data_IF_611753376021
#
_entry.id   IF_611753376021
#
_cell.length_a   1.000
_cell.length_b   1.000
_cell.length_c   1.000
_cell.angle_alpha   90.00
_cell.angle_beta   90.00
_cell.angle_gamma   90.00
#
_symmetry.space_group_name_H-M   'P 1'
#
loop_
_entity.id
_entity.type
_entity.pdbx_description
1 polymer ?
#
# COMPACT_ATOMS: atom_id res chain seq x y z
N UNK A 1 -18.25 14.80 -4.53
CA UNK A 1 -17.64 13.94 -4.04
C UNK A 1 -18.23 12.54 -4.38
N UNK A 2 -17.07 12.04 -5.24
CA UNK A 2 -17.50 10.39 -5.38
C UNK A 2 -17.32 9.53 -3.88
N UNK A 3 -18.68 8.89 -3.90
CA UNK A 3 -18.84 8.05 -2.73
C UNK A 3 -18.27 6.80 -3.23
N UNK A 4 -17.16 6.73 -2.25
CA UNK A 4 -16.29 5.47 -1.93
C UNK A 4 -16.42 4.24 -1.09
N UNK A 5 -17.08 3.03 -2.27
CA UNK A 5 -17.76 2.53 -1.58
C UNK A 5 -16.51 1.18 -1.07
N UNK A 6 -16.60 0.78 0.14
CA UNK A 6 -15.28 -0.64 0.72
C UNK A 6 -16.44 -1.73 0.13
N UNK A 7 -16.22 -2.64 -0.70
CA UNK A 7 -16.68 -4.12 -1.08
C UNK A 7 -16.49 -4.53 0.11
N UNK A 8 -15.89 -4.71 1.00
CA UNK A 8 -15.27 -5.62 1.92
C UNK A 8 -13.41 -6.05 1.91
N UNK A 9 -13.29 -7.11 2.77
CA UNK A 9 -11.72 -7.82 2.79
C UNK A 9 -11.95 -9.45 2.77
N UNK A 10 -10.75 -9.75 2.05
CA UNK A 10 -10.60 -11.07 1.92
C UNK A 10 -9.12 -10.95 2.28
N UNK A 11 -8.57 -12.14 3.52
CA UNK A 11 -7.66 -12.61 3.90
C UNK A 11 -7.07 -14.20 4.10
N UNK A 12 -5.91 -14.72 3.90
CA UNK A 12 -5.67 -16.43 4.25
C UNK A 12 -5.76 -16.21 5.50
N UNK A 13 -5.47 -15.08 6.46
CA UNK A 13 -5.86 -15.27 7.91
C UNK A 13 -7.87 -14.62 8.15
N UNK A 14 -8.45 -15.83 8.12
CA UNK A 14 -9.96 -15.47 8.31
C UNK A 14 -10.54 -14.32 9.29
N UNK A 15 -9.41 -14.36 10.42
CA UNK A 15 -10.05 -13.22 11.61
C UNK A 15 -8.90 -11.80 11.27
N UNK A 16 -7.79 -11.76 10.44
CA UNK A 16 -7.62 -10.37 9.97
C UNK A 16 -8.69 -10.14 9.00
N UNK A 17 -9.01 -10.75 8.11
CA UNK A 17 -10.52 -10.58 7.51
C UNK A 17 -11.30 -9.28 8.10
N UNK A 18 -11.95 -10.61 8.96
CA UNK A 18 -13.62 -9.92 10.26
C UNK A 18 -12.71 -8.85 10.67
N UNK A 19 -11.36 -8.93 11.34
CA UNK A 19 -11.29 -7.59 11.99
C UNK A 19 -11.31 -6.60 11.03
N UNK A 20 -11.08 -6.16 10.14
CA UNK A 20 -10.38 -5.07 8.88
C UNK A 20 -12.34 -4.93 8.65
N UNK A 21 -12.99 -6.03 8.02
CA UNK A 21 -14.40 -5.88 8.05
C UNK A 21 -15.37 -5.04 8.86
N UNK A 22 -15.03 -5.41 10.47
CA UNK A 22 -15.59 -5.07 11.89
C UNK A 22 -15.19 -3.43 11.83
N UNK A 23 -13.89 -2.93 11.56
CA UNK A 23 -13.23 -2.11 11.67
C UNK A 23 -14.31 -0.74 10.81
N UNK A 24 -14.03 -1.32 9.23
CA UNK A 24 -14.87 -0.57 8.85
C UNK A 24 -16.46 -0.44 7.92
N UNK A 25 -16.96 -1.23 9.15
CA UNK A 25 -18.34 -1.91 8.83
C UNK A 25 -18.77 -2.09 7.59
N UNK A 26 -17.96 -3.06 7.04
CA UNK A 26 -17.87 -3.65 5.24
C UNK A 26 -17.85 -4.99 5.89
N UNK A 27 -17.36 -6.09 4.98
CA UNK A 27 -18.14 -7.56 4.41
C UNK A 27 -16.36 -8.06 4.55
N UNK A 28 -16.47 -9.79 5.34
CA UNK A 28 -15.41 -10.31 5.37
C UNK A 28 -15.92 -11.49 4.07
N UNK A 29 -14.97 -11.79 3.33
CA UNK A 29 -15.17 -13.10 2.18
C UNK A 29 -14.52 -14.25 2.59
N UNK A 30 -14.84 -15.00 2.24
CA UNK A 30 -14.27 -16.40 2.86
C UNK A 30 -13.62 -16.47 1.68
N UNK A 31 -13.58 -16.30 0.25
CA UNK A 31 -12.91 -17.00 -0.74
C UNK A 31 -12.65 -15.46 -1.79
N UNK A 32 -11.58 -15.45 -2.49
CA UNK A 32 -11.14 -14.23 -3.55
C UNK A 32 -11.89 -14.04 -4.81
N UNK A 33 -12.40 -15.34 -5.28
CA UNK A 33 -13.84 -15.04 -6.58
C UNK A 33 -14.49 -14.18 -5.96
N UNK A 34 -15.27 -13.85 -4.63
CA UNK A 34 -16.57 -13.41 -4.78
C UNK A 34 -16.64 -11.82 -4.50
N UNK A 35 -15.11 -11.86 -3.80
CA UNK A 35 -14.49 -10.00 -3.22
C UNK A 35 -14.35 -9.62 -4.73
N UNK A 36 -13.64 -10.50 -5.79
CA UNK A 36 -13.25 -9.80 -7.59
C UNK A 36 -14.55 -9.61 -8.06
N UNK A 37 -15.49 -10.25 -7.66
CA UNK A 37 -16.89 -10.05 -8.77
C UNK A 37 -17.80 -8.73 -8.46
N UNK A 38 -17.70 -8.33 -6.64
CA UNK A 38 -18.41 -7.23 -6.91
C UNK A 38 -17.43 -5.70 -6.91
N UNK A 39 -16.11 -6.18 -6.98
CA UNK A 39 -15.72 -5.00 -6.78
C UNK A 39 -15.03 -4.53 -8.16
N UNK A 40 -14.74 -3.34 -8.50
CA UNK A 40 -13.64 -2.78 -9.66
C UNK A 40 -12.67 -2.43 -9.61
N UNK A 41 -12.35 -1.80 -8.41
CA UNK A 41 -11.12 -2.01 -7.96
C UNK A 41 -10.71 -2.88 -6.83
N UNK A 42 -9.28 -3.27 -7.05
CA UNK A 42 -8.92 -4.30 -5.96
C UNK A 42 -7.11 -3.57 -5.32
N UNK A 43 -6.99 -3.69 -4.00
CA UNK A 43 -6.09 -3.11 -3.20
C UNK A 43 -5.55 -4.70 -2.94
N UNK A 44 -4.44 -4.62 -2.91
CA UNK A 44 -3.24 -5.91 -2.51
C UNK A 44 -2.43 -5.30 -1.61
N UNK A 45 -2.34 -5.21 0.22
CA UNK A 45 -2.36 -4.78 0.89
C UNK A 45 -1.46 -5.93 1.80
N UNK A 46 -0.69 -7.48 0.71
CA UNK A 46 0.60 -8.20 1.74
C UNK A 46 1.40 -7.79 1.87
N UNK A 47 2.08 -8.28 2.00
CA UNK A 47 3.64 -7.82 2.59
C UNK A 47 3.84 -8.28 1.09
N UNK A 48 5.41 -7.07 0.75
CA UNK A 48 5.92 -7.43 -0.70
C UNK A 48 6.50 -8.85 -1.44
N UNK A 49 6.66 -9.77 -0.89
CA UNK A 49 7.02 -10.34 -1.28
C UNK A 49 5.62 -11.81 -1.79
N UNK A 50 5.02 -11.40 -1.16
CA UNK A 50 3.36 -12.11 -1.34
C UNK A 50 2.33 -11.04 -2.59
N UNK A 51 2.90 -10.13 -2.73
CA UNK A 51 2.09 -9.36 -4.40
C UNK A 51 2.00 -10.21 -5.58
N UNK A 52 3.13 -10.59 -6.01
CA UNK A 52 3.29 -11.53 -7.23
C UNK A 52 2.60 -12.91 -6.87
N UNK A 53 2.63 -13.64 -5.82
CA UNK A 53 1.76 -14.80 -5.68
C UNK A 53 0.15 -14.21 -5.81
N UNK A 54 0.01 -13.45 -5.10
CA UNK A 54 -1.56 -13.30 -5.19
C UNK A 54 -2.09 -12.64 -6.68
N UNK A 55 -0.91 -12.24 -7.22
CA UNK A 55 -1.38 -11.41 -8.74
C UNK A 55 -2.09 -13.07 -9.45
N UNK A 56 -0.80 -13.71 -8.98
CA UNK A 56 -1.17 -15.37 -10.08
C UNK A 56 -2.44 -16.02 -9.63
N UNK A 57 -2.58 -16.00 -8.19
CA UNK A 57 -4.06 -16.30 -7.80
C UNK A 57 -5.06 -15.86 -8.36
N UNK A 58 -5.21 -14.29 -8.79
CA UNK A 58 -6.08 -13.52 -8.72
C UNK A 58 -6.06 -13.32 -10.17
N UNK A 59 -5.13 -13.86 -11.42
CA UNK A 59 -5.04 -14.01 -12.63
C UNK A 59 -6.18 -15.14 -13.58
N UNK A 60 -6.32 -16.07 -12.91
CA UNK A 60 -7.41 -17.07 -12.65
C UNK A 60 -8.74 -16.77 -12.81
N UNK A 61 -9.19 -15.25 -12.20
CA UNK A 61 -10.06 -14.86 -12.50
C UNK A 61 -10.44 -13.87 -13.35
N UNK A 62 -11.90 -13.42 -13.80
CA UNK A 62 -12.01 -12.48 -15.07
C UNK A 62 -12.10 -10.87 -13.94
N UNK A 63 -10.67 -10.34 -14.99
CA UNK A 63 -10.30 -9.23 -14.67
C UNK A 63 -10.57 -8.34 -15.13
N UNK A 64 -11.06 -8.00 -16.86
CA UNK A 64 -11.84 -7.06 -17.53
C UNK A 64 -12.48 -5.68 -16.81
N UNK A 65 -11.60 -4.38 -17.09
CA UNK A 65 -11.67 -3.22 -16.62
C UNK A 65 -11.15 -2.64 -15.19
N UNK A 66 -11.35 -3.97 -14.53
CA UNK A 66 -10.58 -4.05 -13.37
C UNK A 66 -9.53 -3.18 -13.03
N UNK A 67 -9.39 -2.47 -12.00
CA UNK A 67 -7.86 -1.73 -11.64
C UNK A 67 -7.53 -2.54 -10.30
N UNK A 68 -5.84 -2.94 -10.23
CA UNK A 68 -5.26 -3.62 -9.65
C UNK A 68 -3.83 -2.61 -8.95
N UNK A 69 -4.25 -2.33 -7.46
CA UNK A 69 -3.21 -1.97 -6.70
C UNK A 69 -2.62 -2.91 -5.71
N UNK A 70 -1.11 -2.44 -5.73
CA UNK A 70 -0.17 -2.69 -4.70
C UNK A 70 -0.15 -1.25 -3.50
N UNK A 71 1.01 -1.57 -2.69
CA UNK A 71 0.97 -0.47 -1.39
C UNK A 71 2.55 -0.61 -1.64
N UNK A 72 3.48 -1.50 -2.20
CA UNK A 72 5.12 -1.21 -1.99
C UNK A 72 5.59 -0.22 -2.40
N UNK A 73 6.41 -0.06 -1.69
CA UNK A 73 7.23 1.22 -1.50
C UNK A 73 8.40 0.75 -2.80
N UNK A 74 9.11 -0.65 -2.82
CA UNK A 74 10.01 -0.75 -3.57
C UNK A 74 9.71 -1.81 -4.83
N UNK A 75 8.06 -2.13 -4.84
CA UNK A 75 7.96 -2.89 -6.23
C UNK A 75 7.00 -2.07 -7.50
N UNK A 76 7.62 -2.36 -8.63
CA UNK A 76 6.71 -1.20 -9.20
C UNK A 76 5.47 -2.23 -9.84
N UNK A 77 4.75 -1.48 -10.45
CA UNK A 77 3.36 -2.29 -11.02
C UNK A 77 3.81 -3.19 -12.57
N UNK A 78 5.36 -3.23 -12.82
CA UNK A 78 5.61 -4.24 -13.19
C UNK A 78 5.63 -5.99 -12.62
N UNK A 79 5.30 -5.66 -11.70
CA UNK A 79 5.28 -7.13 -10.34
C UNK A 79 3.66 -7.92 -11.28
N UNK A 80 2.84 -6.81 -11.58
CA UNK A 80 1.52 -7.45 -12.47
C UNK A 80 1.97 -7.93 -13.94
N UNK A 81 2.80 -9.21 -13.92
CA UNK A 81 3.03 -9.86 -15.15
C UNK A 81 2.07 -10.16 -16.03
N UNK A 82 1.67 -9.34 -17.29
CA UNK A 82 1.12 -10.27 -18.39
C UNK A 82 -0.35 -9.55 -17.86
N UNK A 83 -0.50 -8.21 -17.32
CA UNK A 83 -1.61 -7.80 -17.01
C UNK A 83 -2.54 -7.20 -18.05
N UNK A 84 -2.08 -6.77 -19.23
CA UNK A 84 -2.31 -6.36 -20.45
C UNK A 84 -2.91 -7.69 -21.52
N UNK A 85 -3.04 -8.96 -21.30
CA UNK A 85 -3.68 -9.91 -21.19
C UNK A 85 -5.01 -10.20 -20.63
N UNK A 86 -4.87 -9.47 -19.15
CA UNK A 86 -6.28 -10.40 -18.46
C UNK A 86 -7.27 -8.33 -18.82
N UNK A 87 -7.06 -7.79 -19.34
CA UNK A 87 -7.99 -6.79 -19.62
C UNK A 87 -8.11 -5.58 -18.22
N UNK A 88 -7.21 -6.15 -17.16
CA UNK A 88 -7.16 -5.26 -15.91
C UNK A 88 -6.02 -4.13 -16.46
N UNK A 89 -6.26 -3.40 -14.99
CA UNK A 89 -5.21 -1.92 -15.40
C UNK A 89 -4.58 -2.37 -14.27
N UNK A 90 -2.90 -1.90 -13.85
CA UNK A 90 -1.96 -2.26 -13.06
C UNK A 90 -1.70 -0.84 -12.36
N UNK A 91 -1.66 -0.44 -11.10
CA UNK A 91 -0.74 0.45 -10.66
C UNK A 91 0.05 0.37 -9.33
N UNK A 92 0.80 0.89 -9.06
CA UNK A 92 1.53 0.80 -7.75
C UNK A 92 1.31 2.52 -6.73
N UNK A 93 0.76 2.08 -5.51
CA UNK A 93 0.79 3.78 -4.91
C UNK A 93 1.42 3.26 -3.41
N UNK A 94 2.38 4.44 -3.47
CA UNK A 94 3.17 3.95 -2.09
C UNK A 94 2.78 5.41 -0.93
N UNK A 95 2.38 5.08 0.01
CA UNK A 95 2.27 6.03 0.91
C UNK A 95 3.72 6.37 1.54
N UNK A 96 4.09 7.35 1.47
CA UNK A 96 4.98 8.01 2.31
C UNK A 96 5.12 8.51 3.69
N UNK A 97 4.35 7.41 4.14
CA UNK A 97 3.57 7.46 5.70
C UNK A 97 4.54 6.09 6.74
N UNK A 98 4.84 6.41 8.03
CA UNK A 98 5.10 5.17 8.99
C UNK A 98 3.52 4.89 9.87
N UNK A 99 3.05 4.00 9.16
CA UNK A 99 2.18 3.08 9.68
C UNK A 99 2.10 2.25 11.46
N UNK A 100 2.31 2.86 12.77
CA UNK A 100 2.73 2.44 13.49
C UNK A 100 1.57 1.98 14.33
N UNK A 101 0.63 2.32 13.95
CA UNK A 101 -1.00 1.30 14.68
C UNK A 101 -1.83 1.15 13.50
N UNK A 102 -2.51 0.11 13.29
CA UNK A 102 -3.20 -0.49 12.19
C UNK A 102 -4.89 0.37 12.32
N UNK A 103 -5.23 1.05 13.71
CA UNK A 103 -6.47 1.36 14.14
C UNK A 103 -6.37 2.82 14.02
N UNK A 104 -5.14 3.79 14.41
CA UNK A 104 -4.94 4.85 14.55
C UNK A 104 -4.43 6.08 13.54
N UNK A 105 -3.70 5.15 13.10
CA UNK A 105 -2.39 5.91 11.96
C UNK A 105 -3.11 6.39 10.82
N UNK A 106 -4.61 5.97 10.17
CA UNK A 106 -5.27 6.37 9.58
C UNK A 106 -5.72 7.93 9.91
N UNK A 107 -5.87 8.45 11.35
CA UNK A 107 -6.29 10.17 11.51
C UNK A 107 -5.47 11.03 11.01
N UNK A 108 -4.04 10.91 11.14
CA UNK A 108 -3.04 11.72 10.01
C UNK A 108 -2.30 11.06 9.13
N UNK A 109 -3.20 10.27 7.89
CA UNK A 109 -2.94 9.59 6.56
C UNK A 109 -2.96 10.52 5.78
N UNK A 110 -4.05 11.42 6.03
CA UNK A 110 -4.24 12.72 5.24
C UNK A 110 -3.08 13.73 4.56
N UNK A 111 -2.22 13.74 5.73
CA UNK A 111 -0.83 14.39 5.71
C UNK A 111 0.52 13.47 4.70
N UNK A 112 -0.19 11.99 4.12
CA UNK A 112 0.68 12.02 3.80
C UNK A 112 0.93 11.90 2.04
N UNK A 113 2.51 12.21 1.50
CA UNK A 113 2.49 12.15 0.22
C UNK A 113 2.04 10.79 -0.21
N UNK A 114 1.58 10.49 -1.57
CA UNK A 114 1.37 9.34 -2.03
C UNK A 114 2.21 9.28 -3.60
N UNK A 115 2.60 8.45 -3.41
CA UNK A 115 3.40 8.07 -5.27
C UNK A 115 3.00 7.28 -5.75
N UNK A 116 2.69 7.69 -6.96
CA UNK A 116 1.82 6.13 -8.08
C UNK A 116 3.20 6.50 -9.31
N UNK A 117 2.82 5.14 -9.94
CA UNK A 117 3.28 4.36 -11.36
C UNK A 117 2.37 3.76 -11.66
N UNK A 118 2.38 3.51 -12.84
CA UNK A 118 1.97 2.10 -13.65
C UNK A 118 1.32 2.31 -14.92
N UNK A 119 -0.17 2.02 -15.01
CA UNK A 119 -1.30 2.45 -16.52
C UNK A 119 -1.61 3.45 -16.19
N UNK A 120 -1.67 4.24 -17.17
CA UNK A 120 -1.66 5.74 -16.74
C UNK A 120 -3.29 6.24 -16.56
N UNK A 121 -3.93 5.22 -17.03
CA UNK A 121 -5.79 5.32 -16.65
C UNK A 121 -5.91 5.03 -15.41
N UNK A 122 -5.12 4.03 -14.80
CA UNK A 122 -5.04 3.22 -13.37
C UNK A 122 -4.70 4.62 -12.60
N UNK A 123 -3.49 5.00 -13.09
CA UNK A 123 -3.11 6.14 -12.09
C UNK A 123 -3.88 7.53 -12.04
N UNK A 124 -4.07 7.81 -13.10
CA UNK A 124 -5.46 8.55 -13.21
C UNK A 124 -6.24 8.27 -12.38
N UNK A 125 -7.26 7.16 -12.27
CA UNK A 125 -8.70 7.13 -11.66
C UNK A 125 -7.90 7.42 -9.71
N UNK A 126 -6.78 6.74 -9.74
CA UNK A 126 -6.39 6.32 -8.30
C UNK A 126 -5.63 7.93 -7.72
N UNK A 127 -5.42 8.79 -9.00
CA UNK A 127 -5.06 10.21 -8.40
C UNK A 127 -5.93 10.79 -7.93
N UNK A 128 -7.11 11.01 -9.13
CA UNK A 128 -8.52 11.52 -8.77
C UNK A 128 -9.45 11.10 -7.55
N UNK A 129 -8.72 10.20 -6.87
CA UNK A 129 -9.89 9.35 -6.06
C UNK A 129 -8.81 9.80 -4.61
N UNK A 130 -7.69 10.08 -4.50
CA UNK A 130 -6.96 9.76 -3.73
C UNK A 130 -6.69 11.70 -3.06
N UNK A 131 -6.76 12.32 -4.37
CA UNK A 131 -6.67 13.90 -3.65
C UNK A 131 -8.02 14.11 -3.65
N UNK A 132 -9.22 13.70 -4.08
CA UNK A 132 -10.66 13.51 -3.44
C UNK A 132 -10.34 13.19 -2.43
N UNK A 133 -10.04 12.72 -1.74
CA UNK A 133 -9.80 12.59 -0.38
C UNK A 133 -9.04 13.61 0.68
N UNK A 134 -8.21 14.28 0.02
CA UNK A 134 -6.78 15.55 0.57
C UNK A 134 -5.78 15.07 0.60
N UNK A 135 -5.32 13.92 0.09
CA UNK A 135 -3.83 13.56 -0.44
C UNK A 135 -2.93 14.66 -1.06
N UNK A 136 -1.96 14.70 -1.38
CA UNK A 136 -0.98 15.05 -2.40
C UNK A 136 -0.98 13.69 -2.92
N UNK A 137 -0.68 13.70 -4.23
CA UNK A 137 -0.11 12.73 -4.67
C UNK A 137 0.70 12.71 -5.89
N UNK A 138 1.80 12.00 -6.31
CA UNK A 138 3.03 12.72 -7.04
C UNK A 138 3.26 11.05 -8.30
N UNK A 139 3.85 11.53 -9.17
CA UNK A 139 4.05 10.43 -9.87
C UNK A 139 5.54 10.47 -10.45
N UNK A 140 5.55 9.06 -10.23
CA UNK A 140 7.18 8.74 -10.51
C UNK A 140 7.22 7.50 -11.94
N UNK A 141 8.48 7.72 -12.56
CA UNK A 141 8.45 6.48 -13.41
C UNK A 141 9.09 5.26 -12.80
N UNK A 142 8.37 3.67 -13.35
CA UNK A 142 8.68 2.63 -12.60
C UNK A 142 10.26 2.54 -12.62
N UNK A 143 10.92 2.79 -13.47
CA UNK A 143 12.27 2.70 -13.37
C UNK A 143 13.21 3.53 -12.04
N UNK A 144 12.16 4.67 -11.56
CA UNK A 144 12.95 5.20 -10.69
C UNK A 144 12.35 5.02 -9.27
N UNK A 145 11.50 3.86 -9.12
CA UNK A 145 10.82 3.64 -7.97
C UNK A 145 11.84 3.10 -6.80
N UNK A 146 12.64 2.22 -7.15
CA UNK A 146 13.66 1.87 -6.31
C UNK A 146 14.14 2.92 -6.02
N UNK A 147 15.16 3.90 -6.70
CA UNK A 147 15.95 5.24 -6.05
C UNK A 147 15.01 6.33 -5.53
N UNK A 148 13.43 6.56 -5.16
CA UNK A 148 13.00 7.06 -4.86
C UNK A 148 12.57 6.28 -3.39
N UNK A 149 12.42 5.01 -3.52
CA UNK A 149 11.95 3.89 -2.00
C UNK A 149 13.10 4.23 -1.26
N UNK A 150 14.78 4.20 -1.57
CA UNK A 150 15.78 4.25 -1.18
C UNK A 150 15.96 5.91 -0.07
N UNK A 151 15.49 6.70 -1.08
CA UNK A 151 15.79 8.01 -0.83
C UNK A 151 14.74 7.98 0.87
N UNK A 152 13.68 7.57 0.58
CA UNK A 152 12.58 7.88 1.69
C UNK A 152 13.23 6.63 2.58
N UNK A 153 13.53 5.45 2.53
CA UNK A 153 14.39 4.73 3.60
C UNK A 153 15.18 5.58 4.35
N UNK A 154 16.53 6.36 3.48
CA UNK A 154 17.45 7.34 4.15
C UNK A 154 17.11 8.17 5.26
N UNK A 155 15.85 8.95 4.63
CA UNK A 155 15.09 9.95 5.24
C UNK A 155 14.65 9.67 6.79
N UNK A 156 14.18 7.84 7.26
CA UNK A 156 13.38 7.67 7.72
C UNK A 156 13.75 6.79 8.55
N UNK A 157 14.32 5.36 8.02
CA UNK A 157 14.63 4.48 8.93
C UNK A 157 15.69 4.48 9.29
N UNK A 158 16.78 4.62 8.23
CA UNK A 158 18.34 4.99 8.04
C UNK A 158 18.81 5.97 9.77
N UNK A 159 18.23 7.18 9.35
CA UNK A 159 17.93 8.46 10.30
C UNK A 159 18.18 7.87 11.67
N UNK A 160 16.83 7.16 11.90
CA UNK A 160 15.91 6.52 13.03
C UNK A 160 17.62 5.44 13.94
N UNK A 161 18.14 4.15 12.58
CA UNK A 161 19.20 3.81 13.60
C UNK A 161 20.35 4.37 13.45
N UNK A 162 20.94 5.70 13.26
CA UNK A 162 21.60 6.67 13.45
C UNK A 162 21.46 7.41 14.79
N UNK A 163 20.26 7.49 15.20
CA UNK A 163 19.80 8.20 16.25
C UNK A 163 19.81 7.13 17.36
N UNK A 164 19.51 5.62 17.23
CA UNK A 164 19.64 4.56 17.99
C UNK A 164 21.23 4.10 18.55
N UNK A 165 22.14 4.48 17.33
CA UNK A 165 23.73 4.44 17.35
C UNK A 165 24.36 5.21 18.75
N UNK A 166 23.79 6.86 18.52
CA UNK A 166 23.76 7.82 19.26
C UNK A 166 23.33 7.55 20.54
N UNK A 167 22.47 7.07 20.74
CA UNK A 167 21.82 6.63 22.02
C UNK A 167 22.93 5.57 22.97
N UNK A 168 23.18 4.60 22.02
CA UNK A 168 23.96 3.83 22.56
C UNK A 168 25.32 3.99 22.93
N UNK A 169 25.62 4.84 22.03
CA UNK A 169 27.42 5.45 22.18
C UNK A 169 27.46 6.20 23.62
N UNK A 170 26.13 6.92 23.72
CA UNK A 170 26.08 8.06 25.32
C UNK A 170 25.55 7.13 26.67
N UNK A 171 25.10 5.97 25.95
CA UNK A 171 24.92 4.84 27.31
C UNK A 171 26.45 4.40 27.86
N UNK A 172 27.05 3.97 26.73
CA UNK A 172 28.32 3.41 27.13
C UNK A 172 29.37 4.21 27.87
N UNK A 173 29.23 5.86 27.76
CA UNK A 173 29.52 6.96 28.34
C UNK A 173 29.03 7.04 29.81
N UNK A 174 28.42 6.27 30.41
CA UNK A 174 27.81 6.73 31.50
C UNK A 174 26.04 7.18 31.78
N UNK A 175 25.94 7.68 30.63
CA UNK A 175 24.33 8.64 30.18
C UNK A 175 23.36 7.43 30.53
N UNK A 176 22.08 8.02 31.43
CA UNK A 176 20.84 7.32 31.44
C UNK A 176 20.23 7.18 30.65
N UNK A 177 19.24 6.36 29.94
CA UNK A 177 18.41 6.44 28.92
C UNK A 177 17.29 7.93 29.02
N UNK A 178 16.96 8.75 30.26
CA UNK A 178 16.41 9.93 30.40
C UNK A 178 17.20 11.40 29.85
N UNK A 179 18.66 11.13 30.04
CA UNK A 179 19.51 11.97 29.46
C UNK A 179 19.91 11.90 27.78
N UNK A 180 19.55 11.12 26.98
CA UNK A 180 19.42 10.47 25.64
C UNK A 180 18.81 10.93 24.93
#
# INVERSE_FOLDING_TARGET
>A
KRDVAISGFYSRNEKSAIESADFTKTRAYNNVADIIKVSDTLFITTPDGEIANIWDCITAYQLTDKTICHFSGSLSSAVFEGIDKTGARGCSIHPMYAFSDKFTSYRQFSKAILTMEGDLQAVHIMKDLFEALGHKVMTVQAEDKMKYHAAAALASNYMMGLFQMSVDLLKECGFEQEDC
#
